data_IF_448650921565
#
_entry.id   IF_448650921565
#
_cell.length_a   1.000
_cell.length_b   1.000
_cell.length_c   1.000
_cell.angle_alpha   90.00
_cell.angle_beta   90.00
_cell.angle_gamma   90.00
#
_symmetry.space_group_name_H-M   'P 1'
#
loop_
_entity.id
_entity.type
_entity.pdbx_description
1 polymer ?
#
# COMPACT_ATOMS: atom_id res chain seq x y z
N UNK A 1 -56.58 -23.44 7.48
CA UNK A 1 -55.77 -23.31 7.05
C UNK A 1 -54.93 -22.31 5.32
N UNK A 2 -54.73 -21.42 5.85
CA UNK A 2 -54.80 -20.92 4.39
C UNK A 2 -53.10 -20.74 4.40
N UNK A 3 -52.91 -21.78 2.54
CA UNK A 3 -51.96 -21.91 1.90
C UNK A 3 -51.57 -20.82 1.73
N UNK A 4 -50.75 -21.04 1.51
CA UNK A 4 -49.59 -19.09 1.80
C UNK A 4 -49.69 -19.46 -0.36
N UNK A 5 -50.53 -18.57 -0.87
CA UNK A 5 -50.63 -18.43 -1.82
C UNK A 5 -49.33 -17.91 -2.79
N UNK A 6 -48.46 -18.64 -3.35
CA UNK A 6 -47.71 -18.04 -3.77
C UNK A 6 -48.12 -17.62 -5.36
N UNK A 7 -48.24 -16.03 -5.56
CA UNK A 7 -49.04 -15.98 -6.60
C UNK A 7 -47.47 -16.91 -7.75
N UNK A 8 -48.78 -16.57 -8.84
CA UNK A 8 -48.31 -17.49 -9.75
C UNK A 8 -47.37 -16.66 -10.50
N UNK A 9 -47.40 -15.39 -10.86
CA UNK A 9 -46.50 -14.63 -11.06
C UNK A 9 -45.02 -14.30 -10.46
N UNK A 10 -44.80 -14.86 -9.03
CA UNK A 10 -44.01 -14.42 -8.14
C UNK A 10 -43.67 -15.69 -7.80
N UNK A 11 -42.55 -16.63 -8.25
CA UNK A 11 -42.19 -17.44 -7.69
C UNK A 11 -41.20 -17.68 -6.49
N UNK A 12 -41.81 -17.63 -5.81
CA UNK A 12 -40.83 -17.51 -4.30
C UNK A 12 -39.36 -18.51 -4.38
N UNK A 13 -38.28 -17.80 -3.58
CA UNK A 13 -37.16 -19.06 -3.31
C UNK A 13 -37.49 -19.53 -2.09
N UNK A 14 -37.31 -21.12 -2.41
CA UNK A 14 -37.63 -21.78 -1.07
C UNK A 14 -36.33 -21.29 -0.33
N UNK A 15 -36.50 -22.04 1.01
CA UNK A 15 -35.66 -21.61 1.99
C UNK A 15 -34.17 -22.73 1.59
N UNK A 16 -34.41 -23.86 0.93
CA UNK A 16 -32.68 -24.58 1.13
C UNK A 16 -32.08 -24.16 -0.54
N UNK A 17 -32.76 -23.25 -1.29
CA UNK A 17 -32.04 -22.83 -2.20
C UNK A 17 -31.76 -21.36 -2.25
N UNK A 18 -31.91 -20.41 -1.03
CA UNK A 18 -31.56 -19.50 -0.41
C UNK A 18 -29.83 -20.37 0.69
N UNK A 19 -30.09 -21.21 1.33
CA UNK A 19 -29.30 -21.81 2.07
C UNK A 19 -27.80 -22.41 0.96
N UNK A 20 -28.52 -22.94 -0.27
CA UNK A 20 -27.27 -23.31 -0.97
C UNK A 20 -26.27 -22.08 -1.42
N UNK A 21 -27.03 -21.12 -1.84
CA UNK A 21 -26.54 -19.55 -2.66
C UNK A 21 -25.60 -19.11 -1.51
N UNK A 22 -26.20 -19.07 -0.61
CA UNK A 22 -25.47 -18.45 0.64
C UNK A 22 -23.94 -19.39 1.08
N UNK A 23 -24.05 -20.66 0.82
CA UNK A 23 -23.17 -21.60 1.38
C UNK A 23 -22.13 -21.42 -0.09
N UNK A 24 -22.57 -21.48 -0.86
CA UNK A 24 -21.64 -21.26 -1.94
C UNK A 24 -20.62 -20.11 -2.33
N UNK A 25 -21.59 -18.81 -1.84
CA UNK A 25 -21.19 -17.74 -1.84
C UNK A 25 -20.02 -17.93 -0.59
N UNK A 26 -20.38 -18.38 0.67
CA UNK A 26 -19.63 -18.49 1.49
C UNK A 26 -18.00 -18.98 1.17
N UNK A 27 -18.27 -20.29 0.48
CA UNK A 27 -16.85 -21.05 -0.30
C UNK A 27 -16.04 -20.26 -1.03
N UNK A 28 -16.42 -19.43 -1.92
CA UNK A 28 -15.75 -18.76 -3.03
C UNK A 28 -15.20 -17.57 -2.34
N UNK A 29 -15.94 -16.95 -1.28
CA UNK A 29 -15.52 -15.99 -0.66
C UNK A 29 -14.34 -16.51 -0.08
N UNK A 30 -14.36 -17.49 0.69
CA UNK A 30 -13.13 -17.76 1.59
C UNK A 30 -11.69 -18.07 0.69
N UNK A 31 -12.22 -18.16 -0.62
CA UNK A 31 -10.81 -18.58 -1.12
C UNK A 31 -10.36 -17.14 -2.04
N UNK A 32 -11.42 -16.34 -2.36
CA UNK A 32 -11.10 -15.04 -3.08
C UNK A 32 -10.45 -13.68 -2.33
N UNK A 33 -11.29 -13.74 -0.41
CA UNK A 33 -10.80 -12.52 -0.23
C UNK A 33 -9.33 -12.75 0.38
N UNK A 34 -8.86 -14.07 0.68
CA UNK A 34 -7.18 -14.28 1.17
C UNK A 34 -6.89 -13.43 -0.12
N UNK A 35 -6.93 -13.99 -1.12
CA UNK A 35 -6.19 -13.79 -2.46
C UNK A 35 -6.37 -12.15 -2.99
N UNK A 36 -7.51 -11.58 -3.05
CA UNK A 36 -7.66 -10.36 -3.03
C UNK A 36 -6.74 -9.45 -1.84
N UNK A 37 -6.42 -9.45 -0.47
CA UNK A 37 -6.07 -9.08 0.37
C UNK A 37 -4.57 -9.05 -0.19
N UNK A 38 -3.84 -9.84 -0.71
CA UNK A 38 -2.19 -10.40 -0.60
C UNK A 38 -2.63 -8.91 -2.23
N UNK A 39 -2.76 -9.33 -3.25
CA UNK A 39 -2.95 -8.32 -3.97
C UNK A 39 -2.89 -6.68 -3.56
N UNK A 40 -4.37 -6.71 -2.88
CA UNK A 40 -3.79 -5.16 -1.93
C UNK A 40 -2.62 -4.53 -1.38
N UNK A 41 -2.05 -6.18 -0.63
CA UNK A 41 -0.91 -5.79 -0.10
C UNK A 41 0.42 -5.30 -0.85
N UNK A 42 0.42 -6.20 -2.01
CA UNK A 42 1.73 -6.19 -2.83
C UNK A 42 1.72 -4.77 -3.73
N UNK A 43 0.28 -4.35 -4.08
CA UNK A 43 -0.49 -2.76 -4.93
C UNK A 43 0.24 -2.08 -3.46
N UNK A 44 -0.28 -2.08 -2.58
CA UNK A 44 0.32 -0.71 -1.41
C UNK A 44 2.18 -0.68 -1.48
N UNK A 45 2.22 -1.89 -1.15
CA UNK A 45 4.50 -2.04 -1.14
C UNK A 45 4.57 -1.68 -2.43
N UNK A 46 4.24 -1.36 -3.56
CA UNK A 46 5.11 -1.02 -4.74
C UNK A 46 4.87 0.41 -4.61
N UNK A 47 4.00 0.89 -4.27
CA UNK A 47 4.58 2.56 -3.37
C UNK A 47 5.35 2.85 -3.07
N UNK A 48 6.40 2.26 -1.83
CA UNK A 48 7.66 2.15 -1.57
C UNK A 48 8.54 2.14 -2.24
N UNK A 49 8.38 1.01 -3.30
CA UNK A 49 9.31 0.99 -4.44
C UNK A 49 9.42 1.93 -5.49
N UNK A 50 8.14 2.93 -5.41
CA UNK A 50 7.99 4.14 -6.34
C UNK A 50 8.98 5.45 -5.47
N UNK A 51 8.33 5.69 -4.37
CA UNK A 51 9.37 6.61 -3.80
C UNK A 51 10.65 6.36 -3.35
N UNK A 52 10.70 5.34 -2.81
CA UNK A 52 11.97 5.12 -3.08
C UNK A 52 13.23 5.40 -4.38
N UNK A 53 12.39 4.41 -4.90
CA UNK A 53 13.00 4.44 -7.02
C UNK A 53 13.48 6.45 -7.31
N UNK A 54 12.46 7.31 -6.87
CA UNK A 54 12.44 8.79 -7.21
C UNK A 54 13.66 8.98 -6.11
N UNK A 55 14.16 8.84 -5.46
CA UNK A 55 15.29 9.13 -4.49
C UNK A 55 16.32 8.82 -5.33
N UNK A 56 17.08 7.86 -5.96
CA UNK A 56 18.12 7.69 -6.56
C UNK A 56 18.97 8.47 -7.22
N UNK A 57 17.89 8.85 -8.04
CA UNK A 57 18.71 10.04 -9.26
C UNK A 57 19.13 11.15 -7.97
N UNK A 58 18.01 11.86 -7.60
CA UNK A 58 18.55 13.04 -6.60
C UNK A 58 19.69 12.96 -5.77
N UNK A 59 19.97 12.00 -4.96
CA UNK A 59 21.10 11.12 -4.12
C UNK A 59 22.27 11.33 -4.73
N UNK A 60 21.74 10.35 -6.01
CA UNK A 60 23.47 10.36 -6.52
C UNK A 60 24.13 11.60 -7.18
N UNK A 61 23.66 12.22 -7.64
CA UNK A 61 23.60 13.68 -8.14
C UNK A 61 24.24 14.26 -6.37
N UNK A 62 23.61 14.05 -5.83
CA UNK A 62 24.33 14.82 -4.57
C UNK A 62 25.39 14.21 -4.47
N UNK A 63 25.60 13.01 -4.42
CA UNK A 63 26.69 12.26 -3.78
C UNK A 63 27.75 12.83 -4.68
N UNK A 64 28.08 12.55 -5.80
CA UNK A 64 28.55 12.70 -7.09
C UNK A 64 29.15 14.67 -6.57
N UNK A 65 28.54 15.25 -6.12
CA UNK A 65 29.13 16.79 -6.57
C UNK A 65 29.32 16.90 -5.11
N UNK A 66 28.85 16.81 -3.87
CA UNK A 66 29.48 16.50 -2.30
C UNK A 66 29.99 15.69 -2.00
N UNK A 67 30.64 14.35 -2.53
CA UNK A 67 31.44 13.38 -2.11
C UNK A 67 30.52 12.63 -0.79
N UNK A 68 29.33 13.30 -0.60
CA UNK A 68 28.72 12.57 0.59
C UNK A 68 27.48 12.55 0.90
N UNK A 69 27.20 12.01 1.66
CA UNK A 69 24.88 12.12 1.43
C UNK A 69 24.76 13.11 1.98
N UNK A 70 23.04 13.76 1.88
CA UNK A 70 23.12 14.65 2.27
C UNK A 70 22.98 14.93 3.74
N UNK A 71 22.73 15.50 4.68
CA UNK A 71 22.72 15.74 6.13
C UNK A 71 20.92 15.58 6.91
N UNK A 72 20.18 15.53 5.96
CA UNK A 72 18.68 15.24 5.83
C UNK A 72 17.82 15.39 4.31
N UNK A 73 16.94 14.38 4.48
CA UNK A 73 15.94 14.84 3.13
C UNK A 73 14.36 15.54 3.90
N UNK A 74 14.41 16.74 2.74
CA UNK A 74 12.95 17.72 3.44
C UNK A 74 12.11 17.37 2.14
N UNK A 75 10.57 17.67 2.89
CA UNK A 75 9.97 17.66 1.64
C UNK A 75 9.99 18.75 0.85
N UNK A 76 8.98 18.41 0.12
CA UNK A 76 9.26 19.18 -1.14
C UNK A 76 8.92 20.44 -1.40
N UNK A 77 7.94 20.88 -0.39
CA UNK A 77 7.61 22.83 -0.07
C UNK A 77 8.71 22.79 0.98
N UNK A 78 10.03 22.32 1.20
CA UNK A 78 10.45 22.34 2.48
C UNK A 78 11.56 23.15 2.21
N UNK A 79 12.29 24.83 2.69
CA UNK A 79 13.16 25.50 1.86
C UNK A 79 14.78 24.53 2.41
N UNK A 80 15.12 23.70 2.01
CA UNK A 80 16.74 22.93 2.12
C UNK A 80 17.15 23.98 2.95
N UNK A 81 18.10 23.78 4.49
CA UNK A 81 19.30 23.87 4.46
C UNK A 81 20.55 22.96 4.30
N UNK A 82 21.80 24.26 4.16
CA UNK A 82 22.93 23.28 3.88
C UNK A 82 22.62 21.62 4.34
N UNK A 83 23.18 21.39 3.51
CA UNK A 83 23.52 19.42 3.17
C UNK A 83 22.27 19.11 3.38
N UNK A 84 20.74 19.82 3.21
CA UNK A 84 19.30 18.97 2.97
C UNK A 84 19.32 18.90 1.82
N UNK A 85 18.66 18.05 1.13
CA UNK A 85 17.89 18.06 -0.04
C UNK A 85 16.51 17.60 0.28
N UNK A 86 15.73 18.34 -1.20
CA UNK A 86 14.54 17.67 -1.20
C UNK A 86 14.05 17.00 -1.71
N UNK A 87 12.88 16.01 -1.52
CA UNK A 87 12.54 14.87 -1.37
C UNK A 87 10.82 14.66 -1.40
N UNK A 88 10.21 13.82 -2.23
CA UNK A 88 8.98 13.35 -1.86
C UNK A 88 9.31 12.30 -0.27
N UNK A 89 8.75 12.92 0.22
CA UNK A 89 9.25 11.51 1.53
C UNK A 89 7.89 11.27 2.07
N UNK A 90 6.67 11.49 1.65
CA UNK A 90 5.15 11.12 2.09
C UNK A 90 4.58 10.15 1.20
N UNK A 91 4.18 9.48 1.19
CA UNK A 91 3.26 8.35 0.41
C UNK A 91 1.82 8.19 1.19
N UNK A 92 1.13 7.49 0.75
CA UNK A 92 -0.31 7.84 0.69
C UNK A 92 -0.30 6.65 1.94
N UNK A 93 0.55 5.20 1.96
CA UNK A 93 0.56 3.76 2.84
C UNK A 93 1.38 4.30 3.49
N UNK A 94 2.79 5.07 3.57
CA UNK A 94 3.78 5.46 4.23
C UNK A 94 4.65 6.20 4.07
N UNK A 95 6.33 6.55 4.86
CA UNK A 95 7.13 7.50 4.40
C UNK A 95 8.08 6.86 4.65
N UNK A 96 9.12 7.74 3.88
CA UNK A 96 10.69 7.61 3.77
C UNK A 96 10.91 8.30 5.10
N UNK A 97 11.92 7.34 5.37
CA UNK A 97 13.02 8.22 6.97
C UNK A 97 13.46 9.23 6.17
N UNK A 98 13.78 10.53 7.14
CA UNK A 98 14.41 11.88 6.42
C UNK A 98 16.13 11.83 6.78
N UNK A 99 16.75 10.86 6.73
CA UNK A 99 17.86 10.37 6.96
C UNK A 99 18.28 9.46 5.85
N UNK A 100 19.89 9.47 5.02
CA UNK A 100 19.87 8.48 4.38
C UNK A 100 20.82 7.78 5.20
N UNK A 101 21.17 6.64 5.70
CA UNK A 101 22.11 5.82 6.46
C UNK A 101 23.21 5.50 5.15
N UNK A 102 24.53 5.01 6.35
CA UNK A 102 25.36 4.52 5.50
C UNK A 102 26.21 5.76 5.17
N UNK A 103 27.70 5.34 4.80
CA UNK A 103 28.28 6.11 4.12
C UNK A 103 28.48 6.02 2.87
N UNK A 104 28.68 7.28 1.72
CA UNK A 104 29.13 7.61 0.93
C UNK A 104 30.57 6.46 0.61
N UNK A 105 30.12 6.11 -1.16
CA UNK A 105 28.99 5.80 -1.60
C UNK A 105 28.06 4.87 -1.84
N UNK A 106 28.42 4.02 -0.54
CA UNK A 106 26.92 3.29 0.37
C UNK A 106 25.89 4.08 1.21
N UNK A 107 24.69 3.33 0.34
CA UNK A 107 23.99 4.64 1.45
C UNK A 107 22.47 3.27 1.25
N UNK A 108 21.84 4.16 2.37
CA UNK A 108 20.41 2.98 2.22
C UNK A 108 19.13 4.39 2.89
N UNK A 109 17.80 3.91 2.11
CA UNK A 109 17.36 4.55 2.76
C UNK A 109 15.81 3.72 3.02
N UNK A 110 15.50 4.07 4.08
CA UNK A 110 14.09 3.29 4.47
C UNK A 110 12.53 3.81 4.26
N UNK A 111 11.92 3.01 3.93
CA UNK A 111 10.43 3.06 3.82
C UNK A 111 9.37 2.54 4.96
N UNK A 112 8.81 3.65 5.67
CA UNK A 112 8.36 2.75 6.63
C UNK A 112 6.43 2.55 6.21
N UNK A 113 6.21 1.95 6.50
CA UNK A 113 4.40 1.01 6.20
C UNK A 113 4.00 1.90 6.97
N UNK A 114 3.09 2.81 7.43
CA UNK A 114 2.12 3.25 8.72
C UNK A 114 1.13 3.42 8.41
N UNK A 115 0.38 3.14 7.12
CA UNK A 115 -1.52 2.69 7.10
C UNK A 115 -1.32 1.48 6.02
N UNK A 116 -2.30 1.05 6.21
CA UNK A 116 -3.38 -0.06 5.19
C UNK A 116 -2.80 -1.63 5.20
N UNK A 117 -2.87 -2.01 4.52
CA UNK A 117 -2.61 -3.90 4.79
C UNK A 117 -1.50 -3.80 5.40
N UNK A 118 -0.79 -3.52 4.18
CA UNK A 118 1.39 -4.06 4.82
C UNK A 118 1.89 -3.19 5.94
N UNK A 119 0.63 -2.26 6.70
CA UNK A 119 1.28 -1.67 7.41
C UNK A 119 1.22 -3.20 9.05
N UNK A 120 0.54 -4.26 8.59
CA UNK A 120 0.29 -4.85 9.96
C UNK A 120 1.17 -6.27 10.05
N UNK A 121 2.00 -6.42 8.34
CA UNK A 121 2.95 -7.44 8.89
C UNK A 121 4.23 -7.53 9.05
#
# INVERSE_FOLDING_TARGET
MQKIQMNKGQQGFTLIELMIVVAIIGILAAVAIPAYQDYITRSQVSEASALTGGLKAPLSEYGADKGAWPSGLVGPTATPSAGQLNATLIGKYGTVTTTVGGTYPTGTVTFTMTTGMASGG
#
